data_IF_839800328240
#
_entry.id   IF_839800328240
#
_cell.length_a   1.000
_cell.length_b   1.000
_cell.length_c   1.000
_cell.angle_alpha   90.00
_cell.angle_beta   90.00
_cell.angle_gamma   90.00
#
_symmetry.space_group_name_H-M   'P 1'
#
loop_
_entity.id
_entity.type
_entity.pdbx_description
1 polymer ?
#
# COMPACT_ATOMS: atom_id res chain seq x y z
N UNK A 1 -15.69 20.95 -12.77
CA UNK A 1 -16.56 19.31 -13.45
C UNK A 1 -15.57 19.03 -14.39
N UNK A 2 -15.44 17.78 -14.04
CA UNK A 2 -14.92 17.18 -15.40
C UNK A 2 -16.13 16.44 -16.32
N UNK A 3 -16.55 17.69 -17.82
CA UNK A 3 -17.11 17.61 -18.63
C UNK A 3 -16.94 15.84 -18.74
N UNK A 4 -18.42 15.78 -19.06
CA UNK A 4 -18.24 14.28 -19.72
C UNK A 4 -17.89 12.90 -19.24
N UNK A 5 -17.36 12.88 -17.78
CA UNK A 5 -16.74 11.54 -17.13
C UNK A 5 -17.90 10.52 -17.06
N UNK A 6 -17.87 9.51 -16.92
CA UNK A 6 -18.89 8.22 -16.87
C UNK A 6 -17.88 7.01 -16.26
N UNK A 7 -18.14 6.12 -15.48
CA UNK A 7 -17.80 4.85 -15.02
C UNK A 7 -16.70 4.01 -15.91
N UNK A 8 -17.25 4.43 -17.77
CA UNK A 8 -16.85 3.56 -19.11
C UNK A 8 -16.17 4.77 -19.65
N UNK A 9 -16.24 6.18 -19.55
CA UNK A 9 -15.20 6.96 -20.03
C UNK A 9 -13.56 6.47 -20.84
N UNK A 10 -13.02 5.94 -19.69
CA UNK A 10 -11.85 5.06 -19.91
C UNK A 10 -11.81 4.07 -21.29
N UNK A 11 -12.70 3.76 -22.03
CA UNK A 11 -12.66 3.08 -22.95
C UNK A 11 -12.75 3.39 -24.28
N UNK A 12 -12.74 4.58 -24.09
CA UNK A 12 -12.46 5.72 -25.45
C UNK A 12 -10.94 5.96 -25.21
N UNK A 13 -9.90 5.65 -24.15
CA UNK A 13 -8.50 5.99 -23.88
C UNK A 13 -8.02 4.66 -24.08
N UNK A 14 -6.76 4.75 -24.47
CA UNK A 14 -5.51 3.68 -24.19
C UNK A 14 -5.33 3.27 -23.09
N UNK A 15 -5.15 1.73 -23.07
CA UNK A 15 -5.12 1.27 -22.06
C UNK A 15 -4.38 0.05 -22.41
N UNK A 16 -3.27 0.38 -21.29
CA UNK A 16 -1.84 -0.40 -21.68
C UNK A 16 -2.47 -1.37 -19.87
N UNK A 17 -1.63 -3.08 -20.46
CA UNK A 17 -1.38 -3.84 -19.56
C UNK A 17 -2.89 -4.56 -19.03
N UNK A 18 -3.70 -4.06 -19.64
CA UNK A 18 -5.68 -4.94 -19.37
C UNK A 18 -5.13 -6.36 -20.17
N UNK A 19 -5.42 -7.41 -19.21
CA UNK A 19 -5.68 -8.65 -20.08
C UNK A 19 -6.71 -8.29 -21.15
N UNK A 20 -6.49 -9.66 -22.10
CA UNK A 20 -7.89 -9.77 -23.45
C UNK A 20 -8.66 -10.61 -22.56
N UNK A 21 -9.96 -10.87 -23.09
CA UNK A 21 -11.12 -11.60 -22.39
C UNK A 21 -10.78 -12.00 -24.10
N UNK A 22 -11.18 -13.53 -24.35
CA UNK A 22 -11.33 -14.48 -25.53
C UNK A 22 -13.06 -14.16 -25.57
N UNK A 23 -13.75 -14.22 -24.27
CA UNK A 23 -15.15 -14.37 -24.60
C UNK A 23 -15.65 -12.72 -24.24
N UNK A 24 -16.19 -11.88 -24.96
CA UNK A 24 -16.75 -10.51 -24.56
C UNK A 24 -18.01 -10.76 -24.06
N UNK A 25 -18.78 -11.67 -23.87
CA UNK A 25 -20.42 -12.01 -23.39
C UNK A 25 -19.91 -12.50 -22.10
N UNK A 26 -19.11 -13.44 -21.43
CA UNK A 26 -18.79 -13.79 -20.36
C UNK A 26 -18.34 -12.35 -19.33
N UNK A 27 -17.42 -11.50 -20.24
CA UNK A 27 -16.65 -10.41 -19.80
C UNK A 27 -17.93 -9.85 -18.89
N UNK A 28 -18.60 -9.47 -20.13
CA UNK A 28 -19.82 -8.39 -19.52
C UNK A 28 -21.05 -8.98 -18.85
N UNK A 29 -21.18 -10.26 -18.56
CA UNK A 29 -21.56 -11.31 -17.84
C UNK A 29 -21.12 -10.94 -16.29
N UNK A 30 -19.57 -11.25 -15.71
CA UNK A 30 -19.15 -11.01 -14.95
C UNK A 30 -19.22 -9.05 -14.13
N UNK A 31 -19.26 -8.44 -15.10
CA UNK A 31 -18.91 -7.32 -14.72
C UNK A 31 -20.56 -6.98 -14.15
N UNK A 32 -21.30 -7.39 -14.99
CA UNK A 32 -22.98 -7.18 -14.46
C UNK A 32 -23.61 -7.61 -13.33
N UNK A 33 -22.84 -8.85 -13.03
CA UNK A 33 -22.53 -9.52 -11.40
C UNK A 33 -22.37 -8.97 -10.38
N UNK A 34 -20.91 -8.46 -10.67
CA UNK A 34 -20.18 -7.10 -9.55
C UNK A 34 -21.45 -6.41 -9.74
N UNK A 35 -21.80 -5.52 -10.59
CA UNK A 35 -22.42 -4.79 -10.26
C UNK A 35 -23.37 -4.51 -9.79
N UNK A 36 -24.20 -5.52 -9.86
CA UNK A 36 -25.11 -5.71 -8.51
C UNK A 36 -24.58 -6.05 -7.22
N UNK A 37 -23.55 -6.47 -7.00
CA UNK A 37 -22.79 -6.73 -5.82
C UNK A 37 -23.11 -5.56 -4.44
N UNK A 38 -22.98 -6.14 -3.30
CA UNK A 38 -22.70 -4.80 -2.33
C UNK A 38 -21.32 -3.79 -2.51
N UNK A 39 -20.88 -2.82 -2.22
CA UNK A 39 -19.94 -2.22 -1.96
C UNK A 39 -18.79 -2.64 -1.73
N UNK A 40 -17.98 -3.28 -1.78
CA UNK A 40 -16.84 -3.55 -0.80
C UNK A 40 -16.54 -2.40 0.37
N UNK A 41 -16.24 -1.33 0.21
CA UNK A 41 -16.04 -0.15 1.21
C UNK A 41 -17.47 0.79 0.62
N UNK A 42 -17.78 2.03 1.76
CA UNK A 42 -18.56 3.22 1.50
C UNK A 42 -17.42 4.31 0.79
N UNK A 43 -18.68 5.36 0.41
CA UNK A 43 -17.91 6.43 -0.51
C UNK A 43 -17.38 6.98 1.54
N UNK A 44 -18.28 7.58 2.57
CA UNK A 44 -18.19 7.61 4.22
C UNK A 44 -16.60 7.28 4.32
N UNK A 45 -16.20 6.06 4.19
CA UNK A 45 -14.72 5.60 5.17
C UNK A 45 -13.96 5.91 4.11
N UNK A 46 -14.18 6.43 2.50
CA UNK A 46 -13.20 6.80 1.84
C UNK A 46 -12.91 8.53 1.85
N UNK A 47 -13.83 9.07 2.57
CA UNK A 47 -13.85 10.61 2.95
C UNK A 47 -13.01 10.40 4.04
N UNK A 48 -13.61 9.76 4.79
CA UNK A 48 -12.62 9.83 6.07
C UNK A 48 -11.09 9.51 5.72
N UNK A 49 -10.69 8.76 5.55
CA UNK A 49 -9.51 9.06 4.69
C UNK A 49 -8.73 9.83 3.98
N UNK A 50 -9.67 10.36 3.13
CA UNK A 50 -9.23 11.76 2.44
C UNK A 50 -8.91 12.58 3.37
N UNK A 51 -9.37 13.07 4.38
CA UNK A 51 -9.51 14.00 5.59
C UNK A 51 -8.12 13.61 6.39
N UNK A 52 -7.95 12.65 6.87
CA UNK A 52 -6.90 11.97 7.81
C UNK A 52 -5.23 11.82 6.65
N UNK A 53 -5.18 11.77 5.58
CA UNK A 53 -4.24 11.94 4.02
C UNK A 53 -4.25 13.37 4.03
N UNK A 54 -4.85 14.46 4.40
CA UNK A 54 -4.96 15.52 4.65
C UNK A 54 -4.36 16.18 5.60
N UNK A 55 -4.12 15.50 6.62
CA UNK A 55 -3.89 15.99 7.78
C UNK A 55 -1.81 15.93 7.80
N UNK A 56 -2.39 14.03 6.77
CA UNK A 56 -0.19 13.53 6.49
C UNK A 56 0.45 14.93 6.05
N UNK A 57 -0.80 15.42 4.50
CA UNK A 57 -0.40 16.01 3.50
C UNK A 57 0.56 17.21 4.59
N UNK A 58 -0.37 17.87 5.59
CA UNK A 58 -0.17 19.22 6.50
C UNK A 58 0.85 18.82 7.30
N UNK A 59 1.57 17.69 7.19
CA UNK A 59 3.19 17.14 8.37
C UNK A 59 2.33 16.87 9.51
N UNK A 60 1.14 16.65 9.75
CA UNK A 60 0.21 16.31 11.21
C UNK A 60 -0.39 14.53 11.50
N UNK A 61 0.62 14.10 10.48
CA UNK A 61 0.39 12.46 10.45
C UNK A 61 1.20 12.10 9.52
N UNK A 62 1.50 10.34 9.67
CA UNK A 62 1.90 9.58 9.34
C UNK A 62 1.73 8.47 8.26
N UNK A 63 1.47 8.72 7.18
CA UNK A 63 1.02 7.13 6.32
C UNK A 63 1.72 6.22 6.12
N UNK A 64 1.02 5.00 7.35
CA UNK A 64 1.88 3.44 6.60
C UNK A 64 0.87 2.46 6.40
N UNK A 65 0.98 2.70 4.65
CA UNK A 65 0.76 1.41 3.91
C UNK A 65 1.63 -0.06 3.35
N UNK A 66 1.01 -0.84 3.84
CA UNK A 66 2.06 -1.92 3.61
C UNK A 66 0.59 -3.50 3.47
N UNK A 67 1.38 -4.66 3.02
CA UNK A 67 0.80 -5.67 2.61
C UNK A 67 1.47 -6.55 1.42
N UNK A 68 0.65 -7.13 0.77
CA UNK A 68 0.94 -8.06 0.14
C UNK A 68 0.94 -7.33 -1.48
N UNK A 69 2.58 -8.04 -2.20
CA UNK A 69 2.67 -7.41 -3.45
C UNK A 69 1.47 -7.61 -4.43
N UNK A 70 1.05 -8.84 -4.72
CA UNK A 70 -0.04 -9.72 -5.14
C UNK A 70 -0.68 -10.38 -4.73
N UNK A 71 -2.07 -10.52 -4.07
CA UNK A 71 -3.21 -11.61 -3.40
C UNK A 71 -3.16 -12.51 -4.12
N UNK A 72 -3.15 -13.80 -3.45
CA UNK A 72 -3.45 -15.05 -4.50
C UNK A 72 -4.80 -15.75 -3.77
N UNK A 73 -5.29 -16.61 -4.54
CA UNK A 73 -6.61 -17.43 -3.75
C UNK A 73 -5.86 -18.73 -3.35
N UNK A 74 -4.61 -19.29 -3.21
CA UNK A 74 -4.21 -19.83 -2.55
C UNK A 74 -3.30 -19.41 -0.61
N UNK A 75 -2.92 -18.19 -0.77
CA UNK A 75 -3.02 -17.83 0.46
C UNK A 75 -4.03 -17.22 1.05
N UNK A 76 -5.33 -17.39 0.50
CA UNK A 76 -6.62 -16.17 1.23
C UNK A 76 -6.92 -17.88 2.01
N UNK A 77 -6.46 -17.19 3.51
CA UNK A 77 -6.76 -18.16 4.94
C UNK A 77 -6.84 -16.74 5.95
N UNK A 78 -7.20 -16.89 7.15
CA UNK A 78 -7.82 -16.11 8.01
C UNK A 78 -6.56 -15.48 9.13
N UNK A 79 -5.82 -16.82 9.14
CA UNK A 79 -3.87 -16.55 9.94
C UNK A 79 -3.15 -15.53 8.95
N UNK A 80 -3.57 -15.39 7.71
CA UNK A 80 -2.79 -14.55 7.10
C UNK A 80 -2.98 -13.63 7.04
N UNK A 81 -4.64 -12.96 7.28
CA UNK A 81 -4.98 -11.79 6.65
C UNK A 81 -5.03 -10.95 8.37
N UNK A 82 -4.98 -11.74 9.13
CA UNK A 82 -4.52 -11.59 11.11
C UNK A 82 -3.33 -11.57 11.38
N UNK A 83 -2.54 -11.92 10.78
CA UNK A 83 -0.79 -11.93 11.29
C UNK A 83 -0.36 -10.53 10.36
N UNK A 84 -0.59 -10.38 8.86
CA UNK A 84 -0.25 -9.05 8.43
C UNK A 84 -1.17 -7.84 9.07
N UNK A 85 -2.48 -7.68 8.97
CA UNK A 85 -3.14 -7.06 10.30
C UNK A 85 -2.37 -6.45 11.54
N UNK A 86 -2.02 -7.77 12.42
CA UNK A 86 -1.03 -7.75 13.71
C UNK A 86 -0.01 -6.89 13.40
N UNK A 87 0.83 -7.27 12.28
CA UNK A 87 2.23 -6.59 11.82
C UNK A 87 2.37 -5.08 11.70
N UNK A 88 1.07 -4.97 10.83
CA UNK A 88 1.11 -3.48 10.31
C UNK A 88 0.47 -2.36 12.14
N UNK A 89 -0.59 -3.51 12.81
CA UNK A 89 -0.64 -2.62 14.30
C UNK A 89 0.54 -2.02 14.73
N UNK A 90 2.02 -3.38 14.93
CA UNK A 90 2.69 -3.40 15.29
C UNK A 90 3.60 -2.22 15.50
N UNK A 91 4.18 -1.97 14.04
CA UNK A 91 4.07 -0.96 13.01
C UNK A 91 4.00 0.25 13.88
N UNK A 92 2.83 0.32 13.46
CA UNK A 92 1.85 1.55 13.74
C UNK A 92 2.15 2.16 15.50
N UNK A 93 2.39 1.06 15.98
CA UNK A 93 2.46 1.83 17.50
C UNK A 93 3.85 2.20 17.40
N UNK A 94 4.74 1.26 17.23
CA UNK A 94 6.00 2.23 17.17
C UNK A 94 5.97 3.40 16.79
N UNK A 95 5.54 3.98 15.12
CA UNK A 95 5.90 4.66 14.80
C UNK A 95 4.86 6.28 15.07
N UNK A 96 3.74 5.35 15.70
CA UNK A 96 2.90 6.74 16.93
C UNK A 96 4.05 7.61 17.60
N UNK A 97 4.36 6.77 18.33
CA UNK A 97 4.95 6.64 19.78
C UNK A 97 6.38 7.75 19.33
N UNK A 98 7.29 6.94 18.22
CA UNK A 98 8.54 7.96 17.97
C UNK A 98 8.10 9.14 17.15
N UNK A 99 7.37 9.42 16.10
CA UNK A 99 7.18 10.30 15.45
C UNK A 99 6.07 11.34 16.02
N UNK A 100 5.75 10.82 17.27
CA UNK A 100 4.35 11.68 18.19
C UNK A 100 3.54 12.24 17.24
N UNK A 101 3.02 11.45 16.20
CA UNK A 101 2.15 11.83 14.84
C UNK A 101 1.05 10.84 14.87
N UNK A 102 -0.22 11.26 14.61
CA UNK A 102 -0.94 10.09 13.98
C UNK A 102 -0.56 9.08 12.71
N UNK A 103 -0.51 7.85 12.98
CA UNK A 103 -0.66 7.03 12.23
C UNK A 103 -2.03 6.38 11.43
N UNK A 104 -2.08 7.07 10.02
CA UNK A 104 -2.77 6.41 9.25
C UNK A 104 -2.16 5.02 8.45
N UNK A 105 -3.34 3.87 8.70
CA UNK A 105 -3.14 3.20 8.38
C UNK A 105 -3.62 2.03 6.86
N UNK A 106 -2.98 1.96 5.74
CA UNK A 106 -3.92 1.09 4.76
C UNK A 106 -3.49 0.19 4.11
N UNK A 107 -3.77 -0.92 4.53
CA UNK A 107 -3.50 -2.37 3.54
C UNK A 107 -3.67 -2.62 2.51
N UNK A 108 -2.37 -3.01 1.84
CA UNK A 108 -2.47 -3.39 0.51
C UNK A 108 -3.17 -4.69 0.59
N UNK A 109 -4.24 -4.91 0.78
CA UNK A 109 -5.15 -6.11 0.66
C UNK A 109 -6.73 -5.90 0.41
N UNK A 110 -7.44 -6.88 0.34
CA UNK A 110 -8.45 -7.01 -0.03
C UNK A 110 -8.86 -6.38 -1.50
N UNK A 111 -8.17 -6.54 -2.64
CA UNK A 111 -8.16 -6.25 -3.82
C UNK A 111 -6.86 -6.00 -4.53
N UNK A 112 -5.64 -6.61 -4.09
CA UNK A 112 -4.42 -6.26 -4.53
C UNK A 112 -3.99 -7.56 -5.35
N UNK A 113 -4.57 -8.23 -6.11
CA UNK A 113 -4.58 -9.39 -7.17
C UNK A 113 -4.34 -9.04 -8.75
N UNK A 114 -4.18 -7.96 -9.08
CA UNK A 114 -3.94 -7.72 -10.12
C UNK A 114 -2.15 -7.54 -10.58
N UNK A 115 -1.92 -7.60 -11.32
CA UNK A 115 -0.33 -7.30 -11.90
C UNK A 115 -0.06 -6.72 -13.40
N UNK A 116 0.83 -5.27 -13.31
CA UNK A 116 1.34 -5.36 -14.60
C UNK A 116 2.54 -6.58 -15.26
N UNK A 117 2.11 -6.34 -16.31
CA UNK A 117 3.09 -7.43 -16.68
C UNK A 117 3.94 -6.32 -18.08
N UNK A 118 5.54 -7.02 -17.79
CA UNK A 118 6.08 -6.35 -19.34
C UNK A 118 6.19 -6.99 -20.58
N UNK A 119 5.06 -7.82 -20.68
CA UNK A 119 5.15 -8.47 -21.67
C UNK A 119 3.62 -9.51 -21.64
N UNK A 120 2.52 -9.10 -22.70
CA UNK A 120 1.36 -9.95 -22.28
C UNK A 120 1.64 -11.33 -22.58
N UNK A 121 2.43 -12.13 -22.91
CA UNK A 121 2.85 -13.53 -23.50
C UNK A 121 4.32 -13.99 -22.62
N UNK A 122 4.66 -15.38 -22.00
CA UNK A 122 5.41 -15.71 -21.14
C UNK A 122 5.48 -16.83 -22.83
N UNK A 123 7.02 -17.53 -22.25
CA UNK A 123 7.53 -18.44 -23.25
C UNK A 123 8.22 -19.31 -22.30
N UNK A 124 8.01 -20.77 -22.22
CA UNK A 124 8.85 -21.95 -21.58
C UNK A 124 8.83 -22.91 -22.48
N UNK A 125 10.70 -22.95 -22.80
CA UNK A 125 10.49 -24.14 -24.04
C UNK A 125 9.66 -24.07 -25.52
N UNK A 126 9.33 -24.24 -26.40
CA UNK A 126 8.29 -24.22 -27.49
C UNK A 126 6.80 -23.89 -26.93
N UNK A 127 6.25 -23.22 -25.85
CA UNK A 127 5.40 -23.34 -25.36
C UNK A 127 4.86 -21.97 -25.19
N UNK A 128 4.04 -20.81 -25.83
CA UNK A 128 4.03 -19.42 -25.55
C UNK A 128 2.43 -19.69 -24.87
N UNK A 129 2.30 -18.87 -23.61
CA UNK A 129 1.16 -18.54 -23.40
C UNK A 129 0.88 -17.20 -22.50
N UNK A 130 -0.57 -16.56 -22.60
CA UNK A 130 -0.16 -15.36 -21.77
C UNK A 130 0.28 -15.34 -20.73
N UNK A 131 0.69 -14.26 -20.42
CA UNK A 131 1.63 -14.30 -18.40
C UNK A 131 0.49 -14.51 -17.55
N UNK A 132 1.33 -14.40 -16.69
CA UNK A 132 0.47 -14.47 -15.36
C UNK A 132 0.33 -13.25 -14.82
N UNK A 133 -1.07 -12.71 -15.52
CA UNK A 133 -1.89 -10.90 -14.81
C UNK A 133 -1.93 -10.88 -13.11
N UNK A 134 -1.98 -11.56 -12.56
CA UNK A 134 -2.76 -12.06 -11.15
C UNK A 134 -3.83 -13.23 -10.93
N UNK A 135 -4.05 -13.56 -9.75
CA UNK A 135 -5.65 -14.40 -9.65
C UNK A 135 -6.96 -14.60 -10.14
N UNK A 136 -7.01 -12.54 -9.86
CA UNK A 136 -8.33 -12.12 -10.48
C UNK A 136 -8.94 -12.32 -11.96
N UNK A 137 -7.58 -12.36 -12.84
CA UNK A 137 -7.61 -12.94 -14.48
C UNK A 137 -7.21 -14.30 -14.68
N UNK A 138 -6.17 -14.70 -13.96
CA UNK A 138 -5.84 -16.26 -14.61
C UNK A 138 -4.96 -17.11 -13.43
N UNK A 139 -4.55 -18.48 -13.56
CA UNK A 139 -4.03 -18.80 -12.04
C UNK A 139 -2.23 -18.93 -12.49
N UNK A 140 -0.96 -18.80 -11.91
CA UNK A 140 0.17 -19.12 -12.15
C UNK A 140 0.87 -20.28 -12.49
N UNK A 141 0.01 -21.08 -12.61
CA UNK A 141 0.63 -22.60 -13.70
C UNK A 141 0.64 -22.29 -14.79
N UNK A 142 1.62 -22.69 -15.57
CA UNK A 142 2.14 -22.52 -16.82
C UNK A 142 1.23 -23.84 -18.02
N UNK A 143 0.15 -23.88 -17.94
CA UNK A 143 -0.79 -25.04 -19.09
C UNK A 143 -1.75 -23.97 -19.57
N UNK A 144 -2.21 -23.85 -20.59
CA UNK A 144 -2.84 -23.16 -21.43
C UNK A 144 -4.16 -23.27 -20.41
N UNK A 145 -4.64 -23.91 -19.72
CA UNK A 145 -5.74 -23.97 -18.97
C UNK A 145 -6.13 -23.04 -17.69
N UNK A 146 -4.89 -23.12 -17.21
CA UNK A 146 -4.97 -21.85 -16.29
C UNK A 146 -4.39 -20.72 -16.16
N UNK A 147 -3.52 -20.28 -17.33
CA UNK A 147 -2.89 -19.35 -18.31
C UNK A 147 -4.58 -18.76 -19.08
N UNK A 148 -5.73 -19.51 -19.14
CA UNK A 148 -6.92 -18.58 -19.90
C UNK A 148 -7.77 -17.32 -19.13
N UNK A 149 -8.07 -16.38 -19.51
CA UNK A 149 -7.97 -15.46 -19.11
C UNK A 149 -9.33 -15.32 -19.17
N UNK A 150 -10.01 -15.81 -17.45
CA UNK A 150 -11.39 -16.15 -17.10
C UNK A 150 -11.93 -14.67 -16.27
N UNK A 151 -13.06 -13.93 -16.78
CA UNK A 151 -13.77 -13.12 -16.20
C UNK A 151 -14.47 -13.46 -14.56
N UNK A 152 -14.80 -15.00 -14.42
CA UNK A 152 -15.19 -15.27 -13.51
C UNK A 152 -14.51 -15.52 -12.06
N UNK A 153 -13.47 -15.12 -12.41
CA UNK A 153 -12.40 -15.07 -11.21
C UNK A 153 -12.09 -13.55 -10.78
N UNK A 154 -12.54 -12.84 -11.08
CA UNK A 154 -12.87 -11.33 -10.59
C UNK A 154 -14.18 -11.36 -9.47
N UNK A 155 -14.91 -12.32 -9.71
CA UNK A 155 -16.11 -12.90 -8.90
C UNK A 155 -15.86 -13.42 -7.50
N UNK A 156 -14.57 -14.34 -7.83
CA UNK A 156 -14.16 -14.72 -6.98
C UNK A 156 -13.21 -13.75 -6.00
N UNK A 157 -12.60 -12.99 -6.76
CA UNK A 157 -11.37 -11.93 -5.90
C UNK A 157 -12.57 -11.01 -4.97
N UNK A 158 -13.46 -10.66 -5.92
CA UNK A 158 -14.22 -9.96 -4.53
C UNK A 158 -14.94 -10.90 -3.41
N UNK A 159 -15.41 -11.90 -4.15
CA UNK A 159 -15.57 -12.78 -2.46
C UNK A 159 -14.74 -12.95 -1.73
N UNK A 160 -13.43 -13.25 -2.20
CA UNK A 160 -12.35 -13.09 -1.03
C UNK A 160 -11.71 -11.69 -0.42
N UNK A 161 -12.30 -10.90 -1.16
CA UNK A 161 -11.80 -9.12 -0.90
C UNK A 161 -12.88 -8.63 0.65
N UNK A 162 -14.17 -9.40 0.15
CA UNK A 162 -15.57 -9.01 1.21
C UNK A 162 -15.31 -10.26 2.42
N UNK A 163 -14.69 -10.59 2.12
CA UNK A 163 -14.43 -11.85 3.46
C UNK A 163 -13.11 -10.98 4.28
N UNK A 164 -12.11 -11.13 3.42
CA UNK A 164 -10.62 -10.07 4.05
C UNK A 164 -11.74 -8.61 4.92
N UNK A 165 -12.07 -8.17 3.86
CA UNK A 165 -13.03 -6.39 4.86
C UNK A 165 -13.89 -7.25 6.08
N UNK A 166 -14.36 -7.96 6.29
CA UNK A 166 -15.44 -8.18 6.98
C UNK A 166 -14.44 -8.96 8.60
N UNK A 167 -13.25 -9.32 8.27
CA UNK A 167 -12.34 -9.78 9.15
C UNK A 167 -11.38 -8.90 9.87
N UNK A 168 -11.37 -7.94 8.34
CA UNK A 168 -10.60 -6.15 9.32
C UNK A 168 -11.21 -5.70 9.87
N UNK A 169 -12.50 -5.30 9.56
CA UNK A 169 -13.48 -5.05 9.84
C UNK A 169 -13.67 -4.79 12.03
N UNK A 170 -14.26 -6.91 11.92
CA UNK A 170 -14.17 -7.38 13.43
C UNK A 170 -12.84 -7.39 14.08
N UNK A 171 -11.70 -7.10 13.32
CA UNK A 171 -10.37 -7.10 14.46
C UNK A 171 -9.99 -5.45 14.69
N UNK A 172 -10.36 -4.77 13.92
CA UNK A 172 -10.71 -3.81 13.78
C UNK A 172 -11.81 -2.94 14.89
N UNK A 173 -12.33 -3.75 15.02
CA UNK A 173 -13.46 -2.59 15.89
C UNK A 173 -13.71 -3.84 17.32
N UNK A 174 -13.55 -5.02 16.99
CA UNK A 174 -13.84 -6.39 17.90
C UNK A 174 -12.94 -6.30 19.20
N UNK A 175 -11.97 -4.71 19.55
CA UNK A 175 -10.60 -5.13 20.62
C UNK A 175 -9.93 -6.00 20.21
N UNK A 176 -9.90 -6.75 19.19
CA UNK A 176 -8.08 -7.23 18.65
C UNK A 176 -7.33 -6.17 18.77
N UNK A 177 -7.03 -4.84 18.38
CA UNK A 177 -6.72 -3.64 18.20
C UNK A 177 -6.64 -2.76 19.47
N UNK A 178 -6.29 -3.49 20.28
CA UNK A 178 -6.59 -2.89 21.88
C UNK A 178 -4.53 -2.63 22.01
N UNK A 179 -4.62 -1.02 21.98
CA UNK A 179 -3.00 -0.73 22.49
C UNK A 179 -1.93 -1.60 23.17
N UNK A 180 -2.39 -1.79 24.09
CA UNK A 180 -1.54 -2.48 25.25
C UNK A 180 -1.39 -4.19 24.85
N UNK A 181 -2.45 -4.87 24.10
CA UNK A 181 -2.27 -6.25 23.57
C UNK A 181 -1.22 -6.12 22.58
N UNK A 182 -1.28 -5.23 21.54
CA UNK A 182 -0.45 -4.72 19.89
C UNK A 182 0.92 -5.02 20.93
N UNK A 183 1.17 -3.73 21.95
CA UNK A 183 2.49 -3.20 22.12
C UNK A 183 2.78 -4.71 23.43
N UNK A 184 2.29 -6.11 23.70
CA UNK A 184 2.81 -7.17 24.77
C UNK A 184 2.91 -7.98 23.08
N UNK A 185 2.51 -7.99 22.20
CA UNK A 185 2.99 -8.61 21.30
C UNK A 185 4.43 -8.00 20.51
N UNK A 186 4.01 -6.87 20.19
CA UNK A 186 5.86 -6.33 20.05
C UNK A 186 7.15 -7.09 20.92
N UNK A 187 6.86 -6.91 22.60
CA UNK A 187 7.56 -7.38 23.01
C UNK A 187 7.95 -9.26 22.96
N UNK A 188 6.55 -9.52 22.70
CA UNK A 188 7.30 -11.01 22.78
C UNK A 188 7.91 -11.35 21.06
N UNK A 189 7.80 -10.90 20.17
CA UNK A 189 8.60 -11.03 19.21
C UNK A 189 10.02 -10.08 19.11
N UNK A 190 10.03 -9.15 20.21
CA UNK A 190 11.90 -8.57 20.27
C UNK A 190 12.53 -9.90 21.19
N UNK A 191 11.44 -10.30 22.15
CA UNK A 191 12.18 -11.55 22.82
C UNK A 191 12.72 -12.53 22.18
N UNK A 192 12.55 -12.40 20.88
CA UNK A 192 12.96 -13.51 19.68
C UNK A 192 14.03 -12.91 18.72
N UNK A 193 14.11 -11.76 18.59
CA UNK A 193 14.76 -11.15 17.80
C UNK A 193 16.49 -10.81 18.39
N UNK A 194 17.38 -11.14 17.64
CA UNK A 194 18.74 -10.71 17.87
C UNK A 194 19.25 -8.92 18.41
N UNK A 195 18.61 -8.20 17.27
CA UNK A 195 18.22 -6.60 17.37
C UNK A 195 17.32 -6.33 19.26
N UNK A 196 17.25 -7.32 20.19
CA UNK A 196 15.89 -6.79 20.97
C UNK A 196 16.82 -5.73 21.88
N UNK A 197 17.89 -5.80 22.34
CA UNK A 197 18.62 -4.75 22.88
C UNK A 197 18.15 -3.10 22.43
N UNK A 198 18.83 -3.22 21.12
CA UNK A 198 18.83 -2.22 20.50
C UNK A 198 17.52 -1.57 20.46
N UNK A 199 16.29 -2.41 20.72
CA UNK A 199 15.00 -1.41 20.49
C UNK A 199 14.34 -1.90 22.02
N UNK A 200 15.11 -2.29 22.80
CA UNK A 200 14.41 -2.42 24.46
C UNK A 200 14.20 -0.77 24.82
N UNK A 201 14.99 -0.04 24.73
CA UNK A 201 14.96 1.21 25.30
C UNK A 201 13.41 1.79 24.79
N UNK A 202 13.18 1.82 23.88
CA UNK A 202 12.12 2.51 22.88
C UNK A 202 10.61 1.84 23.53
N UNK A 203 10.71 0.39 23.13
CA UNK A 203 9.53 -0.48 23.92
C UNK A 203 9.28 0.04 25.27
N UNK A 204 10.26 -0.07 26.17
CA UNK A 204 10.42 -0.03 27.74
C UNK A 204 9.14 1.19 27.86
N UNK A 205 9.47 2.46 26.89
CA UNK A 205 8.87 3.58 27.23
C UNK A 205 8.20 3.95 26.35
N UNK A 206 7.10 2.61 25.71
CA UNK A 206 6.20 2.65 24.88
C UNK A 206 5.48 2.17 26.29
N UNK A 207 6.00 0.65 27.05
CA UNK A 207 5.36 0.57 28.33
C UNK A 207 4.91 1.70 29.19
N UNK A 208 5.90 2.32 30.06
CA UNK A 208 6.00 3.37 31.04
C UNK A 208 4.94 4.42 30.32
N UNK A 209 4.31 4.39 29.16
CA UNK A 209 3.54 5.66 28.53
C UNK A 209 1.90 4.79 28.80
N UNK A 210 1.91 3.21 28.23
CA UNK A 210 0.89 2.63 28.82
C UNK A 210 0.56 2.76 30.24
N UNK A 211 1.52 2.34 31.12
CA UNK A 211 1.35 2.45 32.31
C UNK A 211 0.65 3.49 32.85
N UNK A 212 1.48 5.04 32.36
CA UNK A 212 0.85 5.99 32.83
C UNK A 212 -0.48 6.46 32.46
N UNK A 213 -0.84 6.54 31.37
CA UNK A 213 -1.97 6.43 30.40
C UNK A 213 -3.19 5.54 31.83
N UNK A 214 -2.94 4.58 32.14
CA UNK A 214 -4.12 3.87 32.99
C UNK A 214 -4.29 3.82 34.29
N UNK A 215 -2.98 4.12 35.12
CA UNK A 215 -2.64 5.09 36.32
C UNK A 215 -3.39 6.51 36.12
N UNK A 216 -3.54 7.19 35.01
CA UNK A 216 -4.15 8.17 35.10
C UNK A 216 -5.68 8.24 34.65
N UNK A 217 -6.06 6.60 34.51
CA UNK A 217 -7.54 6.08 34.09
C UNK A 217 -7.87 6.68 32.96
N UNK A 218 -6.75 6.56 32.04
CA UNK A 218 -7.06 6.52 30.64
C UNK A 218 -6.92 4.95 30.25
N UNK A 219 -8.11 4.10 30.05
CA UNK A 219 -7.77 2.62 29.67
C UNK A 219 -8.97 2.35 28.73
N UNK A 220 -8.80 0.85 28.34
CA UNK A 220 -10.37 0.80 27.49
C UNK A 220 -10.71 0.51 27.77
N UNK A 221 -11.14 0.37 29.24
CA UNK A 221 -12.67 0.90 29.55
C UNK A 221 -13.47 1.96 30.02
N UNK A 222 -12.41 2.78 29.99
CA UNK A 222 -12.85 4.42 30.28
C UNK A 222 -12.62 4.71 28.81
N UNK A 223 -11.91 4.53 27.73
CA UNK A 223 -11.76 5.01 26.36
C UNK A 223 -12.01 4.56 25.48
N UNK A 224 -13.08 3.71 25.26
CA UNK A 224 -13.24 2.66 24.10
C UNK A 224 -12.56 2.68 22.92
N UNK A 225 -12.03 4.12 22.45
CA UNK A 225 -11.33 4.60 21.14
C UNK A 225 -9.59 2.93 20.77
N UNK A 226 -9.44 2.97 22.49
CA UNK A 226 -8.32 1.94 22.82
C UNK A 226 -8.36 0.95 22.50
N UNK A 227 -9.30 0.32 22.35
CA UNK A 227 -9.68 -0.78 21.95
C UNK A 227 -10.08 -0.95 20.24
N UNK A 228 -10.22 -0.29 19.57
CA UNK A 228 -10.69 0.16 18.23
C UNK A 228 -9.57 0.89 17.31
N UNK A 229 -9.34 0.72 15.88
CA UNK A 229 -8.54 1.39 15.30
C UNK A 229 -9.08 1.39 13.97
N UNK A 230 -8.99 2.76 13.14
CA UNK A 230 -9.12 2.61 11.74
C UNK A 230 -8.14 2.22 11.36
N UNK A 231 -8.78 1.32 10.04
CA UNK A 231 -7.79 0.07 9.15
C UNK A 231 -8.56 1.11 7.83
N UNK A 232 -7.74 0.90 6.80
CA UNK A 232 -8.60 1.05 5.18
C UNK A 232 -7.62 0.25 4.09
N UNK A 233 -8.18 -0.01 2.76
CA UNK A 233 -7.33 -0.75 2.50
C UNK A 233 -7.04 -0.43 0.76
N UNK A 234 -6.23 -0.81 0.15
CA UNK A 234 -6.12 -0.25 -0.92
C UNK A 234 -5.20 -1.31 -2.03
N UNK A 235 -5.53 -0.45 -2.99
CA UNK A 235 -4.73 -1.70 -4.82
C UNK A 235 -4.44 -1.17 -5.66
N UNK A 236 -3.90 -1.06 -6.38
CA UNK A 236 -3.40 -0.96 -7.98
C UNK A 236 -5.08 -0.55 -9.20
N UNK A 237 -5.59 0.12 -9.26
CA UNK A 237 -6.26 0.10 -10.17
C UNK A 237 -6.17 -0.05 -11.79
N UNK A 238 -5.96 -1.71 -11.43
CA UNK A 238 -4.97 -2.02 -13.09
C UNK A 238 -6.02 -3.08 -13.44
N UNK A 239 -7.31 -3.48 -13.24
CA UNK A 239 -8.26 -4.28 -13.99
C UNK A 239 -9.56 -3.26 -14.14
N UNK A 240 -9.31 -2.28 -15.07
CA UNK A 240 -11.11 -1.36 -15.24
C UNK A 240 -12.02 -1.81 -15.54
N UNK A 241 -12.19 -2.87 -16.27
CA UNK A 241 -13.80 -3.76 -15.83
C UNK A 241 -13.99 -3.91 -14.52
N UNK A 242 -12.70 -4.56 -13.65
CA UNK A 242 -13.53 -4.74 -12.50
C UNK A 242 -13.70 -3.36 -11.37
N UNK A 243 -13.10 -2.30 -11.45
CA UNK A 243 -13.24 -1.03 -11.11
C UNK A 243 -14.21 -0.41 -11.14
N UNK A 244 -14.88 -0.42 -12.66
CA UNK A 244 -15.67 -0.17 -13.35
C UNK A 244 -17.18 -0.72 -12.79
N UNK A 245 -16.71 -1.95 -12.49
CA UNK A 245 -18.17 -3.08 -12.42
C UNK A 245 -18.65 -2.70 -10.38
N UNK A 246 -17.32 -2.08 -10.18
CA UNK A 246 -17.65 -1.73 -8.11
C UNK A 246 -18.01 -0.09 -8.25
N UNK A 247 -17.89 1.05 -9.37
CA UNK A 247 -17.76 2.33 -9.67
C UNK A 247 -19.47 2.49 -8.71
N UNK A 248 -19.60 3.53 -7.97
CA UNK A 248 -21.06 3.70 -7.28
C UNK A 248 -20.93 4.75 -7.27
N UNK A 249 -22.22 5.94 -7.52
CA UNK A 249 -22.87 6.96 -7.20
C UNK A 249 -23.12 6.97 -5.50
N UNK A 250 -22.20 7.98 -4.72
CA UNK A 250 -22.60 8.52 -3.27
C UNK A 250 -23.75 8.92 -3.27
N UNK A 251 -24.92 8.30 -2.59
CA UNK A 251 -26.21 8.93 -2.26
C UNK A 251 -26.38 9.98 -1.63
N UNK A 252 -25.40 10.48 -0.87
CA UNK A 252 -24.99 11.77 0.23
C UNK A 252 -24.50 13.20 -1.02
N UNK A 253 -23.49 12.99 -1.26
CA UNK A 253 -22.77 13.66 -2.70
C UNK A 253 -23.24 14.06 -4.06
N UNK A 254 -23.65 12.74 -4.26
CA UNK A 254 -24.03 12.55 -5.88
C UNK A 254 -22.37 12.45 -6.93
N UNK A 255 -21.46 11.86 -5.68
CA UNK A 255 -20.10 11.82 -6.65
C UNK A 255 -19.85 10.42 -6.40
N UNK A 256 -19.25 10.30 -7.97
CA UNK A 256 -18.60 8.72 -8.00
C UNK A 256 -17.43 8.24 -7.21
N UNK A 257 -17.68 6.78 -6.45
CA UNK A 257 -16.73 6.29 -6.04
C UNK A 257 -16.07 4.81 -6.28
N UNK A 258 -15.14 4.74 -6.75
CA UNK A 258 -14.72 3.02 -6.80
C UNK A 258 -15.08 2.33 -5.95
N UNK A 259 -15.94 1.58 -5.12
CA UNK A 259 -16.19 0.90 -3.74
C UNK A 259 -15.36 -0.40 -4.03
N UNK A 260 -14.52 -0.40 -4.93
CA UNK A 260 -13.41 -2.04 -4.57
C UNK A 260 -12.77 -1.56 -3.26
N UNK A 261 -11.82 -0.59 -2.95
CA UNK A 261 -10.86 0.12 -1.87
C UNK A 261 -11.39 1.61 -1.29
N UNK A 262 -10.64 1.75 -0.34
CA UNK A 262 -10.58 2.84 0.28
C UNK A 262 -9.68 3.54 -0.17
N UNK A 263 -8.53 3.53 -0.84
CA UNK A 263 -7.72 3.88 -1.94
C UNK A 263 -7.03 3.33 -2.86
N UNK A 264 -6.97 3.73 -4.16
CA UNK A 264 -6.61 3.28 -5.32
C UNK A 264 -5.36 4.01 -6.10
N UNK A 265 -4.20 3.38 -6.21
CA UNK A 265 -3.20 3.92 -7.28
C UNK A 265 -3.07 3.72 -8.46
N UNK A 266 -2.57 4.28 -8.82
CA UNK A 266 -2.12 4.07 -10.40
C UNK A 266 -0.24 4.09 -10.79
N UNK A 267 -0.22 2.79 -11.54
CA UNK A 267 1.22 2.27 -11.53
C UNK A 267 1.77 3.39 -12.73
N UNK A 268 3.43 2.93 -12.66
CA UNK A 268 4.40 3.92 -13.50
C UNK A 268 4.41 3.77 -14.58
N UNK A 269 3.28 1.99 -15.13
CA UNK A 269 3.03 1.93 -16.47
C UNK A 269 2.11 2.67 -17.12
N UNK A 270 0.90 3.07 -16.19
CA UNK A 270 -0.42 2.78 -16.53
C UNK A 270 -1.09 4.35 -16.55
N UNK A 271 0.14 5.27 -15.87
CA UNK A 271 0.17 6.81 -15.34
C UNK A 271 0.78 7.64 -16.66
N UNK A 272 0.70 7.44 -17.91
CA UNK A 272 0.98 8.28 -18.90
C UNK A 272 -0.20 9.30 -19.19
N UNK A 273 -0.32 10.20 -19.67
CA UNK A 273 -1.53 11.71 -19.90
C UNK A 273 -1.80 10.63 -21.33
N UNK A 274 -3.43 10.82 -20.39
CA UNK A 274 -4.53 10.14 -21.30
C UNK A 274 -4.87 8.93 -21.72
N UNK A 275 -4.30 7.94 -20.70
CA UNK A 275 -4.76 6.50 -20.61
C UNK A 275 -5.77 6.72 -19.54
N UNK A 276 -6.30 5.22 -20.29
CA UNK A 276 -7.42 4.78 -19.45
C UNK A 276 -7.59 4.73 -17.95
N UNK A 277 -6.48 4.21 -17.49
CA UNK A 277 -6.45 4.28 -15.61
C UNK A 277 -6.87 5.82 -15.18
N UNK A 278 -5.99 6.99 -16.00
CA UNK A 278 -5.79 8.29 -15.58
C UNK A 278 -7.53 8.93 -15.69
N UNK A 279 -7.75 8.37 -16.78
CA UNK A 279 -9.22 8.82 -17.02
C UNK A 279 -10.36 8.31 -16.29
N UNK A 280 -9.85 7.28 -15.87
CA UNK A 280 -10.98 6.84 -14.95
C UNK A 280 -11.26 6.80 -13.06
N UNK A 281 -9.68 7.22 -12.36
CA UNK A 281 -9.31 7.26 -11.73
C UNK A 281 -9.79 8.84 -11.67
N UNK A 282 -9.46 10.04 -12.17
CA UNK A 282 -9.95 11.20 -12.45
C UNK A 282 -11.38 11.52 -12.05
N UNK A 283 -12.43 10.81 -11.91
CA UNK A 283 -13.51 10.64 -11.79
C UNK A 283 -14.07 10.20 -10.73
N UNK A 284 -13.19 9.36 -10.18
CA UNK A 284 -12.99 9.18 -8.77
C UNK A 284 -13.05 9.65 -7.48
N UNK A 285 -13.65 10.11 -6.66
CA UNK A 285 -13.77 10.68 -5.27
C UNK A 285 -12.53 10.33 -4.13
N UNK A 286 -12.31 8.46 -4.19
CA UNK A 286 -11.37 7.98 -4.02
C UNK A 286 -10.03 8.85 -3.43
N UNK A 287 -9.53 9.11 -2.11
CA UNK A 287 -8.19 9.15 -2.26
C UNK A 287 -7.16 8.24 -3.49
N UNK A 288 -6.19 9.24 -4.30
CA UNK A 288 -5.21 8.11 -4.76
C UNK A 288 -3.87 8.39 -5.09
N UNK A 289 -3.46 7.08 -4.93
CA UNK A 289 -1.43 6.85 -5.32
C UNK A 289 -1.16 7.33 -6.68
N UNK A 290 0.00 7.98 -6.79
CA UNK A 290 0.46 8.09 -7.99
C UNK A 290 2.17 7.46 -7.95
N UNK A 291 2.22 6.00 -8.61
CA UNK A 291 3.68 6.11 -8.87
C UNK A 291 4.83 6.86 -9.64
N UNK A 292 5.85 7.03 -8.57
CA UNK A 292 6.66 7.94 -9.18
C UNK A 292 8.57 7.37 -8.65
N UNK A 293 8.65 7.24 -10.43
CA UNK A 293 9.77 6.84 -10.43
C UNK A 293 10.84 7.63 -10.92
N UNK A 294 12.10 7.24 -11.07
CA UNK A 294 13.39 8.31 -11.62
C UNK A 294 13.09 8.69 -13.43
N UNK A 295 12.30 7.99 -14.06
CA UNK A 295 12.02 8.42 -15.15
C UNK A 295 11.18 9.67 -15.42
N UNK A 296 10.09 9.74 -14.48
CA UNK A 296 9.25 10.67 -14.68
C UNK A 296 9.66 12.38 -14.30
N UNK A 297 9.34 12.85 -15.92
CA UNK A 297 9.31 13.76 -15.58
C UNK A 297 8.64 15.04 -15.04
N UNK A 298 8.56 16.02 -14.14
CA UNK A 298 8.46 17.28 -13.44
C UNK A 298 7.13 17.72 -13.96
N UNK A 299 6.99 18.24 -15.23
CA UNK A 299 5.88 18.49 -16.23
C UNK A 299 4.78 17.47 -16.70
N UNK A 300 5.31 16.17 -16.53
CA UNK A 300 4.43 15.34 -17.04
C UNK A 300 3.76 14.88 -15.47
N UNK A 301 4.47 14.93 -14.35
CA UNK A 301 3.64 14.98 -12.86
C UNK A 301 2.73 16.36 -12.78
N UNK A 302 3.14 17.50 -12.83
CA UNK A 302 1.78 18.19 -12.44
C UNK A 302 0.63 18.42 -13.75
N UNK A 303 1.11 17.98 -14.88
CA UNK A 303 -0.26 17.67 -15.35
C UNK A 303 -0.48 16.53 -15.19
N UNK A 304 -0.62 15.56 -14.36
CA UNK A 304 -0.95 14.04 -14.00
C UNK A 304 -2.13 14.85 -12.61
N UNK A 305 -1.58 15.89 -11.96
CA UNK A 305 -1.87 16.07 -10.67
C UNK A 305 -3.04 17.01 -11.17
N UNK A 306 -3.20 18.08 -12.05
CA UNK A 306 -3.82 19.20 -12.59
C UNK A 306 -5.26 17.83 -13.27
N UNK A 307 -4.88 16.89 -13.21
CA UNK A 307 -5.96 15.61 -13.97
C UNK A 307 -6.35 15.27 -12.91
N UNK A 308 -6.04 14.74 -12.10
CA UNK A 308 -6.74 13.87 -10.59
C UNK A 308 -7.06 14.47 -9.72
N UNK A 309 -6.31 16.04 -9.62
CA UNK A 309 -6.47 16.64 -8.47
C UNK A 309 -6.97 18.29 -8.69
N UNK A 310 -7.58 18.59 -9.61
CA UNK A 310 -7.87 20.08 -10.12
C UNK A 310 -8.30 21.12 -9.70
N UNK A 311 -8.90 20.42 -7.90
CA UNK A 311 -9.51 21.54 -6.95
C UNK A 311 -8.35 21.68 -5.87
N UNK A 312 -7.16 21.04 -6.27
CA UNK A 312 -6.14 20.77 -5.29
C UNK A 312 -6.52 20.86 -3.75
N UNK A 313 -7.83 19.35 -3.48
CA UNK A 313 -8.00 19.04 -2.23
C UNK A 313 -6.69 18.30 -1.24
N UNK A 314 -6.66 18.31 -0.26
CA UNK A 314 -4.99 18.21 0.41
C UNK A 314 -6.09 16.44 0.87
N UNK A 315 -5.03 15.39 1.01
CA UNK A 315 -5.11 14.18 1.13
C UNK A 315 -5.86 13.02 -0.10
N UNK A 316 -6.25 14.16 -0.96
CA UNK A 316 -6.15 13.26 -2.62
C UNK A 316 -5.34 12.50 -3.14
N UNK A 317 -4.15 13.10 -3.40
CA UNK A 317 -2.88 12.64 -3.82
C UNK A 317 -1.72 12.46 -2.74
N UNK A 318 -1.21 11.02 -2.91
CA UNK A 318 -0.17 10.30 -2.39
C UNK A 318 0.63 10.23 -3.50
N UNK A 319 1.83 10.45 -3.57
CA UNK A 319 2.96 10.64 -4.26
C UNK A 319 3.78 9.50 -3.55
N UNK A 320 3.83 8.27 -4.46
CA UNK A 320 4.54 7.11 -4.03
C UNK A 320 5.82 6.87 -5.11
N UNK A 321 6.87 7.36 -3.90
CA UNK A 321 8.50 7.63 -4.72
C UNK A 321 9.01 6.23 -4.66
N UNK A 322 9.40 5.94 -5.79
CA UNK A 322 10.07 4.33 -5.98
C UNK A 322 11.51 4.48 -6.77
N UNK A 323 12.70 5.00 -6.02
CA UNK A 323 13.60 5.41 -6.89
C UNK A 323 14.90 4.49 -7.25
N UNK A 324 14.91 3.47 -6.15
CA UNK A 324 15.88 2.83 -6.08
C UNK A 324 16.93 3.51 -4.88
N UNK A 325 17.33 2.45 -3.90
CA UNK A 325 18.63 3.33 -2.96
C UNK A 325 19.94 4.35 -3.59
N UNK A 326 20.35 3.95 -4.75
CA UNK A 326 21.36 4.47 -5.78
C UNK A 326 20.76 5.91 -6.36
N UNK A 327 19.53 6.49 -6.66
CA UNK A 327 18.93 7.22 -7.24
C UNK A 327 18.08 7.93 -6.54
N UNK A 328 17.51 7.54 -5.27
CA UNK A 328 16.72 9.02 -4.71
C UNK A 328 16.96 10.30 -4.15
N UNK A 329 18.40 10.22 -3.78
CA UNK A 329 18.97 11.44 -3.09
C UNK A 329 19.32 12.33 -4.64
N UNK A 330 19.85 11.96 -5.68
CA UNK A 330 19.22 12.45 -7.12
C UNK A 330 18.69 13.13 -8.24
N UNK A 331 17.20 11.80 -7.91
CA UNK A 331 16.30 11.85 -8.38
C UNK A 331 14.90 12.39 -7.42
N UNK A 332 14.85 12.13 -6.97
CA UNK A 332 13.53 12.77 -6.33
C UNK A 332 13.75 14.17 -6.13
N UNK A 333 14.48 15.26 -5.86
CA UNK A 333 14.33 16.48 -5.35
C UNK A 333 13.65 17.36 -6.09
N UNK A 334 13.98 17.16 -7.92
CA UNK A 334 13.44 17.87 -8.94
C UNK A 334 11.98 17.61 -8.89
N UNK A 335 11.30 16.58 -8.18
CA UNK A 335 10.08 16.75 -8.32
C UNK A 335 9.31 16.99 -7.05
N UNK A 336 9.84 16.78 -5.91
CA UNK A 336 9.61 17.71 -4.48
C UNK A 336 9.36 19.04 -5.22
N UNK A 337 10.81 19.52 -5.59
CA UNK A 337 10.39 21.01 -5.79
C UNK A 337 9.58 21.75 -6.80
N UNK A 338 9.22 20.75 -8.45
CA UNK A 338 7.90 21.14 -8.97
C UNK A 338 7.01 21.43 -7.81
N UNK A 339 6.74 20.13 -7.52
CA UNK A 339 5.19 20.30 -6.78
C UNK A 339 4.96 21.18 -5.59
N UNK A 340 6.37 21.47 -4.99
CA UNK A 340 5.71 22.28 -4.01
C UNK A 340 6.02 23.52 -4.64
N UNK A 341 6.84 24.05 -5.61
CA UNK A 341 6.35 25.34 -6.29
C UNK A 341 5.36 26.06 -6.71
N UNK A 342 4.70 24.88 -7.29
CA UNK A 342 3.52 24.85 -7.81
C UNK A 342 2.11 24.83 -6.94
N UNK A 343 2.69 24.87 -5.42
CA UNK A 343 1.75 24.56 -4.51
C UNK A 343 0.32 23.46 -4.48
N UNK A 344 0.33 22.20 -4.84
CA UNK A 344 -0.15 21.03 -4.77
C UNK A 344 -0.09 19.94 -3.37
N UNK A 345 -1.19 20.08 -2.70
CA UNK A 345 -0.96 19.18 -1.36
C UNK A 345 -0.92 17.94 -1.37
N UNK A 346 -0.03 17.36 -1.49
CA UNK A 346 0.37 15.95 -1.53
C UNK A 346 0.33 15.50 -0.64
N UNK A 347 0.82 14.26 -0.27
CA UNK A 347 1.32 13.01 1.02
C UNK A 347 2.05 12.82 -0.33
N UNK A 348 3.72 12.30 0.68
CA UNK A 348 4.71 12.16 -0.18
C UNK A 348 4.98 10.95 0.50
N UNK A 349 5.29 9.84 0.17
CA UNK A 349 5.30 8.38 0.45
C UNK A 349 6.31 7.17 0.03
N UNK A 350 7.40 7.10 0.37
CA UNK A 350 8.11 6.29 0.32
C UNK A 350 8.11 4.79 -0.21
N UNK A 351 7.94 4.13 -1.61
CA UNK A 351 8.26 2.38 -1.96
C UNK A 351 9.41 2.06 -1.71
N UNK A 352 10.25 2.04 -1.01
CA UNK A 352 11.77 1.53 -1.25
C UNK A 352 11.28 -0.04 -1.62
N UNK A 353 10.19 -0.93 -2.03
CA UNK A 353 10.72 -1.96 -2.88
C UNK A 353 10.62 -2.18 -4.25
N UNK A 354 10.12 -1.66 -4.79
CA UNK A 354 10.18 -1.62 -6.59
C UNK A 354 11.40 -1.17 -7.26
N UNK A 355 12.08 -0.02 -6.52
CA UNK A 355 13.38 0.32 -6.63
C UNK A 355 13.90 -0.60 -6.47
N UNK A 356 14.28 -1.65 -6.04
CA UNK A 356 15.75 -2.35 -5.23
C UNK A 356 15.40 -4.46 -5.77
N UNK A 357 14.39 -4.53 -6.19
CA UNK A 357 14.59 -5.46 -6.85
C UNK A 357 15.45 -6.41 -7.27
N UNK A 358 16.46 -7.28 -7.50
CA UNK A 358 17.34 -8.18 -7.60
C UNK A 358 17.61 -9.26 -7.89
N UNK A 359 17.97 -9.98 -8.94
CA UNK A 359 18.05 -11.41 -9.07
C UNK A 359 19.31 -12.23 -8.29
N UNK A 360 19.05 -13.23 -7.27
CA UNK A 360 19.96 -13.63 -6.73
C UNK A 360 20.91 -14.40 -7.35
N UNK A 361 21.85 -15.38 -7.01
CA UNK A 361 22.73 -16.03 -7.60
C UNK A 361 21.75 -17.83 -7.75
N UNK A 362 21.24 -18.13 -6.87
CA UNK A 362 20.19 -18.83 -6.76
C UNK A 362 19.06 -18.83 -7.94
N UNK A 363 19.07 -17.82 -8.39
CA UNK A 363 17.92 -17.57 -9.81
C UNK A 363 16.82 -16.74 -8.98
N UNK A 364 16.36 -16.63 -7.68
CA UNK A 364 15.46 -16.35 -7.13
C UNK A 364 15.01 -14.40 -7.21
N UNK A 365 14.08 -13.79 -7.25
CA UNK A 365 13.76 -12.89 -7.25
C UNK A 365 14.63 -12.27 -5.49
N UNK A 366 15.17 -10.93 -5.46
CA UNK A 366 15.17 -10.96 -3.75
C UNK A 366 14.99 -9.00 -3.84
N UNK A 367 15.25 -8.49 -2.86
CA UNK A 367 15.41 -7.20 -2.06
C UNK A 367 16.39 -7.52 -1.24
N UNK A 368 17.35 -6.75 -1.08
CA UNK A 368 18.16 -6.64 0.02
C UNK A 368 18.38 -5.56 0.80
N UNK A 369 17.55 -6.02 2.55
CA UNK A 369 17.27 -5.15 3.07
C UNK A 369 17.92 -4.26 3.43
N UNK A 370 19.21 -3.94 3.35
CA UNK A 370 20.11 -2.95 3.19
C UNK A 370 19.82 -1.74 2.69
N UNK A 371 19.21 -2.35 0.99
CA UNK A 371 19.08 -1.26 -0.08
C UNK A 371 17.79 -0.59 0.52
N UNK A 372 16.66 -1.27 0.77
CA UNK A 372 15.39 -0.68 1.21
C UNK A 372 16.22 0.21 2.29
N UNK A 373 16.13 -0.16 3.52
CA UNK A 373 16.87 0.84 4.53
C UNK A 373 17.17 1.90 4.19
N UNK A 374 18.61 1.93 3.10
CA UNK A 374 19.20 3.14 2.44
C UNK A 374 18.49 4.31 1.79
N UNK A 375 17.37 3.58 0.71
CA UNK A 375 16.40 4.54 0.05
C UNK A 375 15.33 4.99 0.86
N UNK A 376 15.06 4.12 1.96
CA UNK A 376 14.24 5.01 3.20
C UNK A 376 15.08 6.14 3.95
N UNK A 377 16.28 6.43 3.80
CA UNK A 377 17.23 7.17 4.73
C UNK A 377 17.38 8.30 3.67
N UNK A 378 17.73 7.91 2.18
CA UNK A 378 17.57 9.12 1.31
C UNK A 378 16.86 9.74 1.07
N UNK A 379 15.28 9.32 1.20
CA UNK A 379 13.79 10.04 0.91
C UNK A 379 13.80 10.92 2.04
N UNK A 380 14.46 10.65 3.62
CA UNK A 380 14.26 11.15 4.93
C UNK A 380 14.99 12.56 4.57
N UNK A 381 16.05 12.35 3.86
CA UNK A 381 17.51 13.00 3.74
C UNK A 381 16.90 14.16 2.50
N UNK A 382 15.96 13.83 1.67
CA UNK A 382 15.99 14.69 0.79
C UNK A 382 14.56 15.49 1.06
N UNK A 383 13.75 14.67 1.93
CA UNK A 383 12.79 15.69 2.03
C UNK A 383 13.20 16.93 3.25
N UNK A 384 14.05 16.64 3.97
CA UNK A 384 14.68 17.07 5.17
C UNK A 384 15.80 18.47 4.23
N UNK A 385 16.26 18.33 3.40
CA UNK A 385 16.81 19.10 2.48
C UNK A 385 15.86 20.25 1.68
N UNK A 386 15.12 19.67 1.28
CA UNK A 386 13.74 20.80 0.52
C UNK A 386 12.48 21.23 1.59
N UNK A 387 12.98 20.99 2.82
CA UNK A 387 11.85 21.79 3.71
C UNK A 387 10.59 21.34 3.61
N UNK A 388 10.78 19.76 3.29
CA UNK A 388 9.34 19.26 3.14
C UNK A 388 9.14 18.40 3.90
N UNK A 389 7.88 17.49 3.82
CA UNK A 389 7.43 16.47 4.98
C UNK A 389 7.32 14.88 4.21
N UNK A 390 8.47 14.14 4.63
CA UNK A 390 8.29 13.03 4.74
C UNK A 390 7.59 11.88 5.46
N UNK A 391 6.00 11.92 4.34
CA UNK A 391 4.41 11.46 4.72
C UNK A 391 4.36 10.28 5.24
N UNK A 392 5.04 9.44 4.78
CA UNK A 392 4.39 8.08 4.84
C UNK A 392 5.59 7.26 3.98
N UNK A 393 5.16 5.44 4.59
CA UNK A 393 5.94 4.55 4.14
C UNK A 393 4.96 3.67 2.70
N UNK A 394 5.49 3.15 1.94
CA UNK A 394 4.31 2.02 1.26
C UNK A 394 4.91 0.85 1.14
N UNK A 395 5.17 -0.53 1.22
CA UNK A 395 5.66 -1.56 1.71
C UNK A 395 5.02 -3.11 1.81
N UNK A 396 5.63 -4.06 0.70
CA UNK A 396 5.18 -4.91 0.12
C UNK A 396 5.85 -6.09 1.93
N UNK A 397 4.84 -6.63 2.35
CA UNK A 397 5.15 -7.09 3.33
C UNK A 397 4.18 -8.12 3.56
N UNK A 398 4.38 -9.56 4.23
CA UNK A 398 3.72 -10.04 4.93
C UNK A 398 3.51 -10.24 6.05
N UNK A 399 2.57 -11.19 7.04
CA UNK A 399 2.75 -11.44 8.56
C UNK A 399 3.33 -12.59 8.74
N UNK A 400 3.90 -13.36 7.67
CA UNK A 400 4.40 -14.91 7.66
C UNK A 400 5.70 -14.42 8.02
N UNK A 401 6.11 -15.69 7.94
CA UNK A 401 7.93 -15.98 8.42
C UNK A 401 8.46 -16.46 7.42
N UNK A 402 7.89 -16.03 6.06
CA UNK A 402 8.35 -16.22 4.46
C UNK A 402 9.96 -15.69 4.50
N UNK A 403 10.93 -16.39 3.31
CA UNK A 403 12.29 -15.99 3.08
C UNK A 403 12.73 -15.27 1.51
N UNK A 404 11.82 -14.45 1.41
CA UNK A 404 12.10 -13.80 0.01
C UNK A 404 12.65 -12.57 0.32
N UNK A 405 13.05 -11.58 0.90
CA UNK A 405 13.66 -11.00 1.52
C UNK A 405 15.38 -10.89 1.85
N UNK A 406 16.17 -10.73 1.45
CA UNK A 406 17.61 -11.50 2.21
C UNK A 406 18.36 -9.63 3.14
N UNK A 407 18.59 -10.47 4.15
CA UNK A 407 19.27 -9.43 5.05
C UNK A 407 18.67 -9.33 5.87
N UNK A 408 18.15 -8.10 6.57
CA UNK A 408 17.30 -8.09 8.56
C UNK A 408 18.13 -8.83 9.44
N UNK A 409 17.57 -8.43 10.79
CA UNK A 409 18.13 -9.00 11.65
C UNK A 409 18.11 -10.53 11.97
N UNK A 410 17.15 -11.27 10.79
CA UNK A 410 17.39 -12.72 10.76
C UNK A 410 18.11 -13.11 9.94
N UNK A 411 18.86 -12.02 8.71
CA UNK A 411 20.28 -12.60 8.55
C UNK A 411 19.92 -13.49 7.24
N UNK A 412 18.74 -13.20 6.36
CA UNK A 412 18.22 -14.39 5.41
C UNK A 412 19.66 -14.45 4.20
N UNK A 413 19.91 -15.02 4.12
CA UNK A 413 20.60 -15.36 3.06
C UNK A 413 20.57 -15.95 1.71
N UNK A 414 21.10 -15.42 0.67
CA UNK A 414 20.87 -16.26 -0.67
C UNK A 414 20.45 -17.60 -0.46
N UNK A 415 21.13 -18.44 0.01
CA UNK A 415 21.04 -20.22 0.00
C UNK A 415 19.67 -20.10 0.53
N UNK A 416 19.41 -19.76 1.61
CA UNK A 416 18.16 -19.56 2.47
C UNK A 416 16.93 -19.29 1.51
N UNK A 417 16.63 -18.30 0.72
CA UNK A 417 15.49 -17.46 -0.14
C UNK A 417 14.85 -18.88 -0.45
N UNK A 418 14.82 -20.31 -1.33
CA UNK A 418 13.88 -21.05 -1.25
C UNK A 418 13.28 -21.82 -0.11
N UNK A 419 13.66 -21.50 0.83
CA UNK A 419 12.95 -22.35 2.29
C UNK A 419 11.66 -21.93 2.23
N UNK A 420 11.39 -20.55 1.93
CA UNK A 420 9.90 -20.44 2.75
C UNK A 420 9.36 -19.35 1.33
N UNK A 421 9.55 -19.37 0.61
CA UNK A 421 9.43 -18.34 -0.62
C UNK A 421 8.24 -18.67 -1.60
N UNK A 422 7.27 -17.80 -0.86
CA UNK A 422 5.71 -18.03 -1.07
C UNK A 422 5.10 -17.31 -2.17
N UNK A 423 5.72 -16.11 -2.67
CA UNK A 423 5.43 -14.63 -3.28
C UNK A 423 5.41 -15.62 -5.11
N UNK A 424 3.89 -15.09 -5.52
CA UNK A 424 3.31 -15.06 -6.70
C UNK A 424 3.87 -14.50 -7.88
N UNK A 425 4.52 -13.39 -7.27
CA UNK A 425 4.84 -12.21 -7.75
C UNK A 425 6.16 -11.48 -7.43
N UNK A 426 6.59 -10.65 -6.55
CA UNK A 426 7.67 -9.96 -6.46
C UNK A 426 8.19 -10.46 -4.69
N UNK A 427 9.36 -10.42 -4.21
CA UNK A 427 9.45 -10.42 -2.83
C UNK A 427 8.88 -9.56 -1.77
N UNK A 428 8.84 -9.94 -0.82
CA UNK A 428 7.86 -9.13 0.69
C UNK A 428 9.13 -9.00 1.97
N UNK A 429 8.99 -8.25 2.57
CA UNK A 429 9.02 -8.74 3.73
C UNK A 429 8.39 -9.33 4.87
N UNK A 430 8.99 -10.29 5.43
CA UNK A 430 8.66 -10.73 6.59
C UNK A 430 8.14 -10.19 7.68
N UNK A 431 7.53 -10.50 8.77
CA UNK A 431 6.53 -10.18 9.92
C UNK A 431 8.40 -9.21 10.83
N UNK A 432 9.24 -10.69 10.58
CA UNK A 432 10.84 -9.55 11.21
C UNK A 432 11.18 -8.37 11.17
N UNK A 433 11.34 -8.62 9.44
CA UNK A 433 12.39 -7.57 8.36
C UNK A 433 10.87 -6.34 9.03
N UNK A 434 9.77 -6.27 8.43
CA UNK A 434 9.12 -5.35 8.85
C UNK A 434 8.98 -4.23 9.96
N UNK A 435 8.65 -5.48 11.44
CA UNK A 435 9.30 -4.70 12.78
C UNK A 435 10.59 -4.06 12.96
N UNK A 436 11.71 -4.63 12.24
CA UNK A 436 13.04 -3.94 12.18
C UNK A 436 12.75 -2.88 11.48
N UNK A 437 12.43 -2.56 10.42
CA UNK A 437 12.00 -1.35 9.57
C UNK A 437 11.36 -0.18 10.09
N UNK A 438 10.16 -0.67 10.75
CA UNK A 438 9.71 0.01 11.27
C UNK A 438 10.25 0.93 13.24
N UNK A 439 10.70 -0.07 13.29
CA UNK A 439 11.69 0.55 14.49
C UNK A 439 13.11 1.27 14.43
N UNK A 440 13.65 0.85 13.03
CA UNK A 440 14.52 1.92 12.27
C UNK A 440 14.06 3.47 11.55
N UNK A 441 12.37 3.19 11.31
CA UNK A 441 11.65 4.11 11.02
C UNK A 441 11.50 5.14 12.00
N UNK A 442 11.34 4.65 13.46
CA UNK A 442 11.00 5.31 14.31
C UNK A 442 12.29 6.47 15.01
N UNK A 443 13.54 5.87 14.98
CA UNK A 443 14.71 6.46 14.58
C UNK A 443 14.67 8.19 14.47
N UNK A 444 14.29 7.58 12.95
CA UNK A 444 14.49 8.71 11.61
C UNK A 444 13.29 9.93 12.38
N UNK A 445 11.80 9.04 12.64
CA UNK A 445 11.02 10.39 13.00
C UNK A 445 11.31 10.60 14.33
N UNK A 446 11.68 10.41 14.83
CA UNK A 446 11.93 10.47 16.24
C UNK A 446 13.00 11.82 16.68
N UNK A 447 13.85 12.04 15.51
CA UNK A 447 15.08 13.02 15.05
C UNK A 447 13.85 14.36 14.53
N UNK A 448 13.20 13.89 13.71
CA UNK A 448 12.50 14.96 13.01
C UNK A 448 11.49 15.59 14.34
N UNK A 449 10.86 14.85 14.69
CA UNK A 449 9.91 15.53 16.04
C UNK A 449 10.47 16.36 16.73
N UNK A 450 11.89 15.62 17.25
CA UNK A 450 12.88 16.73 17.96
C UNK A 450 12.85 18.02 17.55
N UNK A 451 13.38 17.81 16.44
CA UNK A 451 13.82 19.30 15.28
C UNK A 451 12.63 20.08 15.38
N UNK A 452 11.25 19.70 15.00
CA UNK A 452 10.16 20.43 14.76
C UNK A 452 9.51 21.38 16.44
N UNK A 453 10.00 20.56 17.08
CA UNK A 453 10.00 20.88 18.94
C UNK A 453 11.10 22.39 18.84
N UNK A 454 11.83 22.16 18.28
CA UNK A 454 13.09 23.01 18.81
C UNK A 454 12.65 24.42 17.36
N UNK A 455 12.02 24.14 16.82
CA UNK A 455 11.59 24.96 15.99
C UNK A 455 10.47 25.82 16.07
N UNK A 456 9.72 25.58 17.07
CA UNK A 456 8.15 26.25 17.63
C UNK A 456 8.66 26.22 19.45
N UNK A 457 9.71 26.24 19.95
CA UNK A 457 10.67 26.97 20.90
C UNK A 457 11.04 28.18 20.79
#
# INVERSE_FOLDING_TARGET
MAQNWTPDSWQQHEARHLPRYEDGSALAEAEATLANYPPLVFAGEARDLKARLGDVAGGRGFLLQGGDCAESFAEFHPNNIRDTFRVILQMAVVLTFAGKLPVVKVGRMAGQFAKPRSSDSETQGDLTLPSYFGDNVNAIEFTPEARHNDPQRMIRAYSQAAATLNLLRAFAGGGYANLRQVHQWTLDFMGRSPWADRFRTLADRIGEALDFMEACGVNPDTVPQLKSTHFYTSHEALLLPYEQALARRDSLTGEWYDTSAHMLWVGDRTRFAGSAHVEFLRGVGNPLGVKCGPSLDPDVLLGLLDTLNPAREAGRITLIARFGHDKVEAGLPRLVRAVSREGHPVVWSCDPMHGNVVKSDSGYKTRPFDRILAEVRGFFAVHRAEGTHAGGIHIEMTGQDVTECTGGAVAITDAALGDRYHTHCDPRLNAAQSLELAFLLAEMLNLEATERHRAAA
#
